data_IF_271917299906
#
_entry.id   IF_271917299906
#
_cell.length_a   1.000
_cell.length_b   1.000
_cell.length_c   1.000
_cell.angle_alpha   90.00
_cell.angle_beta   90.00
_cell.angle_gamma   90.00
#
_symmetry.space_group_name_H-M   'P 1'
#
loop_
_entity.id
_entity.type
_entity.pdbx_description
1 polymer ?
#
# COMPACT_ATOMS: atom_id res chain seq x y z
N UNK A 1 2.64 4.84 -10.44
CA UNK A 1 4.07 5.21 -10.79
C UNK A 1 3.98 6.26 -11.56
N UNK A 2 3.89 6.54 -12.92
CA UNK A 2 3.63 7.75 -13.79
C UNK A 2 2.73 8.86 -13.34
N UNK A 3 1.66 8.54 -12.90
CA UNK A 3 0.62 9.37 -12.18
C UNK A 3 1.34 9.92 -10.72
N UNK A 4 1.97 8.99 -9.99
CA UNK A 4 3.17 9.93 -9.10
C UNK A 4 3.71 11.13 -9.11
N UNK A 5 4.72 10.64 -10.05
CA UNK A 5 5.88 11.24 -10.91
C UNK A 5 5.92 12.79 -11.00
N UNK A 6 4.65 13.11 -11.12
CA UNK A 6 4.18 14.79 -11.75
C UNK A 6 3.56 15.33 -10.91
N UNK A 7 2.65 15.17 -10.08
CA UNK A 7 1.54 15.80 -9.19
C UNK A 7 1.92 15.99 -7.78
N UNK A 8 3.36 15.09 -7.98
CA UNK A 8 3.57 14.55 -6.03
C UNK A 8 4.74 15.22 -6.76
N UNK A 9 5.52 15.35 -4.81
CA UNK A 9 6.90 15.87 -4.90
C UNK A 9 7.52 14.21 -4.32
N UNK A 10 6.89 12.92 -3.94
CA UNK A 10 7.23 11.60 -3.90
C UNK A 10 8.09 11.32 -4.69
N UNK A 11 9.55 11.12 -4.51
CA UNK A 11 10.58 10.46 -5.24
C UNK A 11 9.80 8.86 -5.61
N UNK A 12 9.57 8.74 -7.00
CA UNK A 12 9.55 7.83 -7.06
C UNK A 12 10.35 7.12 -8.69
N UNK A 13 10.60 6.06 -8.69
CA UNK A 13 11.90 5.55 -10.00
C UNK A 13 10.78 5.92 -11.28
N UNK A 14 11.62 6.77 -12.38
CA UNK A 14 11.00 6.79 -13.46
C UNK A 14 10.65 5.70 -14.20
N UNK A 15 9.48 5.55 -15.16
CA UNK A 15 9.55 3.86 -15.90
C UNK A 15 9.76 3.88 -17.10
N UNK A 16 11.14 3.27 -17.37
CA UNK A 16 11.83 3.10 -18.44
C UNK A 16 11.35 2.19 -19.63
N UNK A 17 10.53 1.30 -19.11
CA UNK A 17 9.70 0.59 -20.13
C UNK A 17 9.06 -0.36 -19.29
N UNK A 18 8.14 -1.52 -20.17
CA UNK A 18 6.77 -2.18 -19.18
C UNK A 18 6.58 -2.83 -20.40
N UNK A 19 6.25 -4.01 -19.68
CA UNK A 19 5.90 -5.57 -21.05
C UNK A 19 5.18 -6.33 -20.36
N UNK A 20 4.41 -7.25 -21.41
CA UNK A 20 3.34 -8.24 -20.94
C UNK A 20 4.59 -10.20 -20.72
N UNK A 21 4.22 -10.73 -20.99
CA UNK A 21 4.79 -12.15 -20.54
C UNK A 21 5.03 -12.50 -22.17
N UNK A 22 4.19 -11.85 -23.39
CA UNK A 22 5.08 -12.15 -24.58
C UNK A 22 5.84 -11.80 -25.09
N UNK A 23 5.92 -10.38 -24.04
CA UNK A 23 7.61 -9.13 -24.83
C UNK A 23 8.57 -9.35 -23.23
N UNK A 24 8.59 -10.54 -23.04
CA UNK A 24 9.55 -10.73 -21.91
C UNK A 24 10.34 -12.32 -22.34
N UNK A 25 11.81 -12.19 -21.97
CA UNK A 25 12.73 -13.27 -22.50
C UNK A 25 12.19 -14.36 -21.73
N UNK A 26 11.51 -15.46 -22.72
CA UNK A 26 11.19 -16.63 -22.53
C UNK A 26 9.44 -16.94 -21.89
N UNK A 27 8.98 -15.83 -22.36
CA UNK A 27 7.56 -15.77 -21.88
C UNK A 27 6.77 -15.91 -20.03
N UNK A 28 8.38 -15.10 -19.12
CA UNK A 28 8.42 -15.68 -17.81
C UNK A 28 7.39 -14.68 -17.25
N UNK A 29 6.26 -13.70 -17.69
CA UNK A 29 5.90 -12.85 -16.91
C UNK A 29 5.54 -11.49 -17.30
N UNK A 30 4.54 -10.88 -17.05
CA UNK A 30 5.09 -9.23 -16.80
C UNK A 30 6.33 -8.37 -16.42
N UNK A 31 7.08 -8.04 -16.84
CA UNK A 31 7.87 -6.49 -16.60
C UNK A 31 7.36 -5.57 -16.37
N UNK A 32 8.49 -4.41 -15.68
CA UNK A 32 8.68 -3.34 -15.24
C UNK A 32 10.14 -3.10 -15.63
N UNK A 33 10.47 -2.28 -16.04
CA UNK A 33 11.89 -1.83 -16.04
C UNK A 33 11.78 -0.05 -16.02
N UNK A 34 12.75 0.22 -14.79
CA UNK A 34 12.51 1.52 -14.01
C UNK A 34 14.09 1.48 -13.48
N UNK A 35 14.36 3.55 -13.28
CA UNK A 35 15.50 4.08 -12.73
C UNK A 35 15.87 3.60 -11.62
N UNK A 36 17.11 3.37 -11.51
CA UNK A 36 17.91 2.58 -9.93
C UNK A 36 17.82 4.04 -9.05
N UNK A 37 17.44 4.17 -7.92
CA UNK A 37 17.42 5.13 -7.16
C UNK A 37 18.38 4.58 -6.30
N UNK A 38 19.35 5.52 -5.76
CA UNK A 38 20.72 5.41 -5.53
C UNK A 38 20.30 6.01 -3.80
N UNK A 39 20.27 4.58 -2.97
CA UNK A 39 19.71 4.55 -1.85
C UNK A 39 20.68 3.91 -0.89
N UNK A 40 21.09 4.11 0.32
CA UNK A 40 21.91 3.16 1.10
C UNK A 40 20.85 2.65 2.46
N UNK A 41 19.52 2.96 2.46
CA UNK A 41 19.00 2.19 3.60
C UNK A 41 17.79 2.58 2.71
N UNK A 42 16.85 1.27 3.64
CA UNK A 42 15.19 1.90 3.67
C UNK A 42 14.65 2.72 5.19
N UNK A 43 13.12 2.66 5.06
CA UNK A 43 12.88 2.89 6.61
C UNK A 43 12.88 2.46 7.50
N UNK A 44 12.74 1.04 7.46
CA UNK A 44 12.63 0.34 8.41
C UNK A 44 14.03 0.63 9.18
N UNK A 45 15.42 0.53 8.79
CA UNK A 45 16.76 1.13 8.94
C UNK A 45 16.74 2.37 9.88
N UNK A 46 15.62 3.27 9.43
CA UNK A 46 15.78 4.46 10.29
C UNK A 46 14.60 4.08 11.90
N UNK A 47 14.40 2.96 12.12
CA UNK A 47 13.31 2.80 13.07
C UNK A 47 14.13 1.85 14.17
N UNK A 48 14.42 0.31 13.49
CA UNK A 48 14.81 -0.84 13.92
C UNK A 48 15.65 -0.30 14.61
N UNK A 49 15.81 -1.52 15.78
CA UNK A 49 17.14 -1.64 16.97
C UNK A 49 18.18 -2.08 16.52
N UNK A 50 19.40 -1.31 16.70
CA UNK A 50 20.30 -1.94 15.91
C UNK A 50 21.03 -3.21 16.33
N UNK A 51 21.38 -3.76 15.57
CA UNK A 51 22.00 -4.86 15.57
C UNK A 51 20.86 -6.43 14.91
N UNK A 52 19.96 -5.95 15.31
CA UNK A 52 18.50 -7.03 14.60
C UNK A 52 18.84 -7.17 13.01
N UNK A 53 19.55 -8.60 12.47
CA UNK A 53 19.58 -9.03 10.91
C UNK A 53 18.40 -8.39 10.17
N UNK A 54 18.41 -8.34 9.03
CA UNK A 54 17.56 -7.56 7.68
C UNK A 54 16.61 -8.73 8.08
N UNK A 55 17.03 -10.01 8.51
CA UNK A 55 16.71 -11.13 8.18
C UNK A 55 15.49 -11.86 9.35
N UNK A 56 15.73 -11.07 10.43
CA UNK A 56 14.67 -10.84 11.93
C UNK A 56 14.09 -9.74 11.49
N UNK A 57 12.86 -10.28 12.52
CA UNK A 57 11.76 -9.27 13.01
C UNK A 57 12.32 -7.92 13.25
N UNK A 58 12.14 -6.76 12.44
CA UNK A 58 11.92 -5.31 13.40
C UNK A 58 11.33 -5.23 14.69
N UNK A 59 12.19 -4.35 15.13
CA UNK A 59 11.47 -4.17 16.45
C UNK A 59 11.92 -2.72 16.90
N UNK A 60 11.44 -1.65 16.65
CA UNK A 60 11.52 -0.59 17.00
C UNK A 60 12.48 -0.14 18.11
N UNK A 61 13.20 0.38 17.84
CA UNK A 61 14.51 0.74 18.96
C UNK A 61 13.82 1.56 19.89
N UNK A 62 13.74 1.21 21.34
CA UNK A 62 13.36 2.23 22.69
C UNK A 62 14.52 3.16 22.77
N UNK A 63 15.53 3.21 22.18
CA UNK A 63 16.92 3.86 22.35
C UNK A 63 16.60 5.39 21.41
N UNK A 64 15.32 5.09 20.48
CA UNK A 64 15.53 5.97 19.42
C UNK A 64 15.30 7.41 20.10
N UNK A 65 15.80 8.62 19.71
CA UNK A 65 15.44 9.84 19.93
C UNK A 65 13.92 10.29 19.88
N UNK A 66 13.23 10.94 20.41
CA UNK A 66 11.93 11.51 19.75
C UNK A 66 12.31 12.68 18.63
N UNK A 67 13.54 13.23 18.43
CA UNK A 67 13.67 14.32 17.19
C UNK A 67 13.97 12.96 16.10
N UNK A 68 14.25 12.19 15.91
CA UNK A 68 14.43 11.26 14.93
C UNK A 68 13.27 10.24 14.62
N UNK A 69 12.34 9.89 15.79
CA UNK A 69 10.59 9.66 15.62
C UNK A 69 9.74 10.88 14.70
N UNK A 70 10.57 11.82 15.38
CA UNK A 70 9.23 13.22 14.27
C UNK A 70 9.36 13.00 13.34
N UNK A 71 11.10 12.75 12.85
CA UNK A 71 11.55 13.09 11.28
C UNK A 71 11.39 12.06 10.71
N UNK A 72 11.44 10.59 10.73
CA UNK A 72 10.82 10.13 10.17
C UNK A 72 9.72 9.34 9.99
N UNK A 73 8.64 10.03 11.11
CA UNK A 73 7.12 9.44 10.49
C UNK A 73 6.55 10.92 9.78
N UNK A 74 7.56 11.71 10.12
CA UNK A 74 7.19 12.95 9.31
C UNK A 74 7.14 13.00 7.69
N UNK A 75 8.14 12.44 7.37
CA UNK A 75 8.25 11.92 5.76
C UNK A 75 7.39 10.97 5.66
N UNK A 76 7.43 10.09 6.09
CA UNK A 76 5.99 9.17 5.77
C UNK A 76 4.73 9.38 5.84
N UNK A 77 4.24 10.87 7.04
CA UNK A 77 3.15 11.35 6.92
C UNK A 77 2.80 12.33 5.78
N UNK A 78 4.16 12.92 5.09
CA UNK A 78 4.04 13.56 4.00
C UNK A 78 4.00 12.92 2.71
N UNK A 79 4.52 12.13 2.46
CA UNK A 79 4.03 10.99 1.10
C UNK A 79 2.69 10.62 1.46
N UNK A 80 1.76 10.21 2.57
CA UNK A 80 0.73 10.06 2.74
C UNK A 80 -0.18 11.12 2.23
N UNK A 81 0.35 12.01 2.91
CA UNK A 81 -0.53 13.24 2.75
C UNK A 81 -0.99 13.89 1.49
N UNK A 82 0.64 13.57 0.61
CA UNK A 82 0.65 13.31 -0.75
C UNK A 82 -0.59 12.86 -1.71
N UNK A 83 -0.81 11.73 -1.39
CA UNK A 83 -1.71 10.87 -1.90
C UNK A 83 -3.08 11.03 -1.68
N UNK A 84 -3.56 11.63 -0.49
CA UNK A 84 -4.68 11.92 -0.08
C UNK A 84 -5.11 13.25 -0.66
N UNK A 85 -4.33 14.02 -1.49
CA UNK A 85 -4.86 15.38 -2.20
C UNK A 85 -5.24 14.80 -3.36
N UNK A 86 -5.09 13.47 -3.83
CA UNK A 86 -5.53 13.12 -5.33
C UNK A 86 -7.48 12.55 -4.78
N UNK A 87 -8.39 13.05 -5.45
CA UNK A 87 -9.67 12.60 -5.42
C UNK A 87 -10.08 12.09 -6.65
N UNK A 88 -10.82 11.00 -6.79
CA UNK A 88 -11.35 10.45 -7.72
C UNK A 88 -12.64 10.58 -7.55
N UNK A 89 -13.96 9.76 -8.61
CA UNK A 89 -14.99 9.58 -8.38
C UNK A 89 -15.61 8.38 -8.15
N UNK A 90 -14.49 7.55 -8.21
CA UNK A 90 -15.07 6.18 -7.86
C UNK A 90 -14.16 5.67 -7.09
N UNK A 91 -14.40 4.60 -6.68
CA UNK A 91 -13.54 3.47 -5.72
C UNK A 91 -12.61 2.38 -7.34
N UNK A 92 -11.37 2.35 -7.33
CA UNK A 92 -10.80 1.70 -8.18
C UNK A 92 -9.52 1.94 -8.96
N UNK A 93 -8.86 1.21 -10.00
CA UNK A 93 -7.98 1.37 -10.60
C UNK A 93 -7.76 3.07 -11.34
N UNK A 94 -6.64 3.39 -11.66
CA UNK A 94 -6.68 5.11 -12.29
C UNK A 94 -5.85 4.34 -13.40
N UNK A 95 -6.44 5.43 -14.95
CA UNK A 95 -5.49 5.18 -15.94
C UNK A 95 -5.58 6.82 -16.41
N UNK A 96 -4.87 7.29 -17.41
CA UNK A 96 -5.28 7.89 -18.28
C UNK A 96 -6.13 8.45 -19.11
N UNK A 97 -7.22 9.08 -18.94
CA UNK A 97 -8.31 9.67 -19.44
C UNK A 97 -8.17 8.86 -21.25
N UNK A 98 -7.49 9.61 -22.03
CA UNK A 98 -6.58 9.18 -23.54
C UNK A 98 -5.45 8.47 -23.08
N UNK A 99 -5.33 7.59 -23.61
CA UNK A 99 -3.67 6.16 -23.50
C UNK A 99 -3.26 7.06 -24.40
N UNK A 100 -3.96 7.56 -25.84
CA UNK A 100 -3.29 8.03 -26.96
C UNK A 100 -2.78 8.57 -27.07
N UNK A 101 -2.78 10.30 -26.05
CA UNK A 101 -2.20 11.28 -26.26
C UNK A 101 -1.16 11.77 -24.78
N UNK A 102 -0.02 11.62 -25.01
CA UNK A 102 0.69 12.09 -24.30
C UNK A 102 0.86 13.06 -23.50
N UNK A 103 0.24 14.41 -24.10
CA UNK A 103 -0.63 15.65 -23.13
C UNK A 103 -1.32 15.52 -22.22
N UNK A 104 -2.14 14.54 -21.95
CA UNK A 104 -3.88 14.33 -21.66
C UNK A 104 -3.33 13.76 -20.24
N UNK A 105 -3.03 15.08 -19.32
CA UNK A 105 -2.58 14.65 -17.43
C UNK A 105 -4.08 14.34 -17.07
N UNK A 106 -5.03 14.05 -17.80
CA UNK A 106 -6.64 14.06 -16.70
C UNK A 106 -6.58 11.80 -16.65
N UNK A 107 -6.23 12.05 -15.19
CA UNK A 107 -6.39 10.27 -14.39
C UNK A 107 -8.02 10.38 -14.25
N UNK A 108 -8.38 9.09 -14.39
CA UNK A 108 -9.77 8.86 -14.26
C UNK A 108 -9.67 7.32 -13.66
N UNK A 109 -10.68 6.66 -12.87
CA UNK A 109 -10.80 5.61 -12.65
C UNK A 109 -11.56 4.21 -13.82
N UNK A 110 -10.91 3.44 -14.53
CA UNK A 110 -11.24 2.92 -15.33
C UNK A 110 -11.27 1.12 -15.19
N UNK A 111 -10.63 0.72 -14.04
CA UNK A 111 -11.15 -0.54 -13.63
C UNK A 111 -11.78 -0.63 -12.13
N UNK A 112 -11.75 -1.90 -11.61
CA UNK A 112 -11.75 -2.46 -10.70
C UNK A 112 -10.64 -2.14 -9.82
N UNK A 113 -10.63 -1.72 -8.12
CA UNK A 113 -8.83 -1.81 -7.57
C UNK A 113 -8.60 -3.28 -7.47
N UNK A 114 -7.37 -3.10 -7.49
CA UNK A 114 -6.00 -4.18 -7.71
C UNK A 114 -5.77 -4.18 -6.12
N UNK A 115 -5.80 -4.54 -4.90
CA UNK A 115 -5.97 -4.71 -3.81
C UNK A 115 -4.91 -5.69 -3.46
N UNK A 116 -3.74 -5.29 -2.46
CA UNK A 116 -3.04 -6.81 -2.00
C UNK A 116 -3.62 -8.23 -1.72
N UNK A 117 -4.50 -7.67 -1.13
CA UNK A 117 -5.50 -9.10 -0.65
C UNK A 117 -6.46 -9.59 -1.81
N UNK A 118 -6.81 -9.06 -2.81
CA UNK A 118 -7.32 -9.55 -3.79
C UNK A 118 -5.91 -10.15 -4.53
N UNK A 119 -4.70 -9.51 -4.57
CA UNK A 119 -3.98 -10.78 -5.35
C UNK A 119 -3.49 -11.78 -4.49
N UNK A 120 -3.49 -12.05 -3.06
CA UNK A 120 -2.98 -12.80 -2.26
C UNK A 120 -4.27 -14.08 -2.17
N UNK A 121 -5.30 -13.69 -2.16
CA UNK A 121 -6.42 -14.61 -2.34
C UNK A 121 -6.69 -15.11 -3.45
N UNK A 122 -5.65 -14.71 -5.07
CA UNK A 122 -5.92 -15.51 -6.44
C UNK A 122 -4.37 -16.42 -6.10
N UNK A 123 -3.22 -15.45 -5.88
CA UNK A 123 -2.06 -16.31 -5.81
C UNK A 123 -2.06 -17.63 -4.88
N UNK A 124 -2.42 -17.18 -3.84
CA UNK A 124 -1.93 -18.45 -2.39
C UNK A 124 -3.45 -19.10 -1.53
N UNK A 125 -4.18 -18.08 -1.66
CA UNK A 125 -5.57 -18.24 -1.21
C UNK A 125 -6.38 -19.37 -1.84
N UNK A 126 -6.13 -19.90 -2.86
CA UNK A 126 -7.26 -20.62 -4.08
C UNK A 126 -8.44 -20.29 -4.18
N UNK A 127 -8.49 -18.57 -4.41
CA UNK A 127 -9.62 -17.84 -4.77
C UNK A 127 -9.87 -17.98 -5.85
N UNK A 128 -10.70 -18.52 -6.62
CA UNK A 128 -11.50 -18.13 -8.01
C UNK A 128 -11.90 -16.79 -8.86
N UNK A 129 -10.32 -16.96 -9.61
CA UNK A 129 -10.46 -15.18 -9.92
C UNK A 129 -12.18 -14.17 -10.91
N UNK A 130 -12.59 -15.15 -10.91
CA UNK A 130 -14.13 -14.92 -11.46
C UNK A 130 -15.04 -14.46 -10.58
N UNK A 131 -14.81 -14.56 -8.79
CA UNK A 131 -15.64 -14.22 -7.92
C UNK A 131 -14.76 -12.80 -7.38
N UNK A 132 -13.64 -12.42 -8.07
CA UNK A 132 -13.55 -11.00 -7.90
C UNK A 132 -14.52 -10.15 -8.33
N UNK A 133 -14.75 -8.98 -7.86
CA UNK A 133 -15.23 -7.99 -8.60
C UNK A 133 -14.90 -7.72 -10.13
N UNK A 134 -15.36 -6.85 -11.16
CA UNK A 134 -14.94 -7.07 -12.44
C UNK A 134 -15.24 -5.37 -12.51
N UNK A 135 -15.88 -4.56 -11.83
CA UNK A 135 -15.82 -3.08 -12.01
C UNK A 135 -15.22 -2.24 -10.94
N UNK A 136 -15.41 -0.82 -11.55
CA UNK A 136 -14.81 0.63 -9.79
C UNK A 136 -16.36 0.44 -8.96
N UNK A 137 -16.29 1.01 -8.05
CA UNK A 137 -17.30 1.29 -7.38
C UNK A 137 -17.60 2.66 -7.11
N UNK A 138 -18.88 2.47 -7.63
CA UNK A 138 -19.39 4.19 -7.05
C UNK A 138 -19.41 4.54 -5.92
N UNK A 139 -19.58 3.77 -4.67
CA UNK A 139 -19.43 4.31 -3.28
C UNK A 139 -18.64 2.87 -2.30
N UNK A 140 -18.51 3.74 -1.33
CA UNK A 140 -17.91 3.17 0.03
C UNK A 140 -18.54 1.92 0.19
N UNK A 141 -20.14 1.91 0.34
CA UNK A 141 -20.90 0.98 0.88
C UNK A 141 -20.99 -0.15 -0.23
N UNK A 142 -21.02 0.05 -1.44
CA UNK A 142 -20.90 -1.45 -2.82
C UNK A 142 -19.21 -1.81 -2.63
N UNK A 143 -17.80 -1.19 -2.18
CA UNK A 143 -16.77 -1.21 -2.08
C UNK A 143 -16.92 -2.47 -0.54
N UNK A 144 -17.52 -2.25 0.54
CA UNK A 144 -17.20 -2.59 1.69
C UNK A 144 -18.07 -3.75 1.78
N UNK A 145 -19.04 -4.35 1.14
CA UNK A 145 -20.53 -4.90 1.08
C UNK A 145 -19.27 -6.26 -0.42
N UNK A 146 -18.65 -5.52 -0.82
CA UNK A 146 -17.81 -6.91 -1.89
C UNK A 146 -17.16 -7.04 -1.23
N UNK A 147 -16.01 -6.02 -0.32
CA UNK A 147 -15.08 -6.80 0.40
C UNK A 147 -15.65 -8.10 1.10
N UNK A 148 -16.68 -7.89 2.03
CA UNK A 148 -17.38 -8.52 2.94
C UNK A 148 -17.91 -9.96 2.45
N UNK A 149 -18.00 -9.88 1.25
CA UNK A 149 -18.42 -10.80 0.02
C UNK A 149 -17.35 -11.65 -0.21
N UNK A 150 -16.22 -11.24 -0.35
CA UNK A 150 -14.89 -11.84 -0.61
C UNK A 150 -14.86 -12.77 0.41
N UNK A 151 -14.78 -12.01 1.36
CA UNK A 151 -13.96 -12.66 2.53
C UNK A 151 -14.88 -14.35 2.99
N UNK A 152 -16.20 -14.03 3.01
CA UNK A 152 -17.57 -15.22 2.82
C UNK A 152 -16.77 -15.86 1.70
N UNK A 153 -17.18 -15.97 0.83
CA UNK A 153 -16.61 -16.44 -0.30
C UNK A 153 -14.80 -17.51 0.11
N UNK A 154 -13.97 -17.12 -0.05
CA UNK A 154 -12.82 -17.36 0.59
C UNK A 154 -13.06 -17.95 1.12
N UNK A 155 -13.40 -17.87 2.52
CA UNK A 155 -13.69 -19.15 3.56
C UNK A 155 -14.77 -20.40 2.76
N UNK A 156 -15.63 -20.33 1.69
CA UNK A 156 -16.25 -21.11 1.19
C UNK A 156 -15.62 -22.12 -0.01
N UNK A 157 -14.40 -21.45 -0.81
CA UNK A 157 -13.62 -21.77 -1.50
C UNK A 157 -12.29 -22.71 -0.74
N UNK A 158 -11.94 -21.93 -0.11
CA UNK A 158 -10.43 -22.20 0.63
C UNK A 158 -10.86 -23.96 0.78
N UNK A 159 -9.84 -25.01 0.68
CA UNK A 159 -10.08 -26.15 0.53
C UNK A 159 -9.05 -26.45 1.72
N UNK A 160 -8.08 -26.14 2.02
CA UNK A 160 -7.15 -26.39 2.84
C UNK A 160 -6.82 -25.53 3.96
N UNK A 161 -5.95 -26.14 4.99
CA UNK A 161 -5.52 -24.94 5.93
C UNK A 161 -6.08 -23.57 6.18
N UNK A 162 -7.65 -23.75 6.05
CA UNK A 162 -8.58 -22.28 6.46
C UNK A 162 -8.87 -22.48 7.74
N UNK A 163 -8.94 -23.56 8.39
CA UNK A 163 -9.43 -23.62 9.71
C UNK A 163 -8.63 -24.74 10.50
N UNK A 164 -8.39 -24.25 12.06
CA UNK A 164 -7.47 -25.35 12.57
C UNK A 164 -8.55 -26.64 13.03
N UNK A 165 -9.51 -25.76 13.70
CA UNK A 165 -10.70 -26.56 13.99
C UNK A 165 -12.04 -26.31 14.07
N UNK A 166 -13.20 -26.96 14.24
CA UNK A 166 -14.53 -26.43 13.97
C UNK A 166 -15.45 -25.56 15.20
N UNK A 167 -14.53 -24.95 16.29
CA UNK A 167 -14.49 -24.10 16.79
C UNK A 167 -13.99 -23.00 15.90
N UNK A 168 -12.74 -22.57 15.81
CA UNK A 168 -12.01 -21.68 14.49
C UNK A 168 -13.14 -21.49 13.87
N UNK A 169 -13.17 -22.45 12.98
CA UNK A 169 -14.57 -22.35 11.70
C UNK A 169 -15.18 -21.90 12.46
N UNK A 170 -16.20 -21.54 13.38
CA UNK A 170 -17.31 -20.91 13.66
C UNK A 170 -16.98 -19.94 14.09
N UNK A 171 -16.06 -19.35 14.92
CA UNK A 171 -15.79 -18.25 15.25
C UNK A 171 -14.97 -17.23 13.87
N UNK A 172 -14.21 -18.22 12.72
CA UNK A 172 -14.23 -17.23 11.62
C UNK A 172 -15.71 -16.78 10.80
N UNK A 173 -16.30 -17.79 10.57
CA UNK A 173 -17.63 -17.80 10.28
C UNK A 173 -18.43 -16.67 10.55
N UNK A 174 -18.64 -16.58 12.05
CA UNK A 174 -19.45 -15.19 12.98
C UNK A 174 -19.09 -14.24 12.51
N UNK A 175 -17.47 -14.34 12.68
CA UNK A 175 -17.08 -12.75 12.42
C UNK A 175 -17.25 -12.41 11.38
N UNK A 176 -17.04 -13.00 9.81
CA UNK A 176 -17.01 -12.81 8.44
C UNK A 176 -18.67 -12.58 8.37
N UNK A 177 -19.83 -13.08 8.84
CA UNK A 177 -21.33 -12.65 9.00
C UNK A 177 -21.54 -11.26 9.74
N UNK A 178 -20.86 -11.02 10.69
CA UNK A 178 -20.65 -10.17 11.73
C UNK A 178 -20.58 -8.68 10.69
N UNK A 179 -19.37 -9.04 9.85
CA UNK A 179 -18.64 -7.80 9.17
C UNK A 179 -19.49 -7.78 7.88
N UNK A 180 -20.38 -8.66 7.42
CA UNK A 180 -21.03 -8.42 6.75
C UNK A 180 -22.15 -7.76 6.75
N UNK A 181 -22.52 -7.73 8.47
CA UNK A 181 -23.99 -7.02 8.73
C UNK A 181 -23.72 -5.91 9.13
N UNK A 182 -22.07 -5.42 9.48
CA UNK A 182 -22.07 -4.24 9.95
C UNK A 182 -21.71 -3.22 8.40
N UNK A 183 -21.32 -3.88 7.07
CA UNK A 183 -21.40 -3.57 5.98
C UNK A 183 -22.70 -2.83 5.74
N UNK A 184 -23.36 -3.93 5.76
CA UNK A 184 -24.81 -3.81 5.04
C UNK A 184 -25.45 -3.10 5.58
N UNK A 185 -25.54 -2.49 6.80
CA UNK A 185 -25.86 -1.49 7.82
C UNK A 185 -25.06 -0.28 7.18
N UNK A 186 -24.15 -0.10 6.75
CA UNK A 186 -23.14 1.56 6.22
C UNK A 186 -22.48 1.79 6.97
N UNK A 187 -22.09 0.92 8.38
CA UNK A 187 -21.23 1.01 9.55
C UNK A 187 -20.11 1.62 9.37
N UNK A 188 -19.35 0.84 8.44
CA UNK A 188 -17.95 2.01 7.75
C UNK A 188 -17.82 2.69 6.89
N UNK A 189 -19.13 2.95 6.83
CA UNK A 189 -19.06 4.54 5.41
C UNK A 189 -19.17 6.10 6.78
N UNK A 190 -18.44 6.41 7.36
CA UNK A 190 -18.52 7.83 8.35
C UNK A 190 -18.52 8.78 7.85
N UNK A 191 -18.00 8.79 6.46
CA UNK A 191 -18.16 10.29 5.90
C UNK A 191 -19.21 10.01 4.39
N UNK A 192 -18.62 11.24 3.56
CA UNK A 192 -19.84 10.86 2.11
C UNK A 192 -19.79 9.51 1.55
N UNK A 193 -20.65 8.46 1.16
CA UNK A 193 -20.74 7.30 0.85
C UNK A 193 -20.20 7.04 -0.99
N UNK A 194 -20.24 8.43 -1.06
CA UNK A 194 -20.50 8.66 -2.91
C UNK A 194 -19.14 9.56 -3.24
N UNK A 195 -17.91 9.66 -2.01
CA UNK A 195 -17.05 10.34 -2.54
C UNK A 195 -16.72 11.59 -1.56
N UNK A 196 -15.36 12.13 -1.80
CA UNK A 196 -14.62 12.26 -2.68
C UNK A 196 -13.58 10.83 -2.79
N UNK A 197 -13.36 9.66 -3.03
CA UNK A 197 -12.04 8.96 -2.99
C UNK A 197 -10.63 9.44 -3.22
N UNK A 198 -10.06 8.46 -2.12
CA UNK A 198 -8.30 9.24 -2.28
C UNK A 198 -7.76 8.09 -2.96
N UNK A 199 -6.61 8.65 -2.99
CA UNK A 199 -5.15 7.80 -3.49
C UNK A 199 -4.80 7.20 -2.28
N UNK A 200 -4.83 5.74 -2.42
CA UNK A 200 -4.38 4.94 -0.91
C UNK A 200 -3.57 3.37 -1.96
N UNK A 201 -2.47 3.06 -1.31
CA UNK A 201 -1.88 1.84 -1.59
C UNK A 201 -1.93 1.27 -0.38
N UNK A 202 -2.60 0.00 -0.60
CA UNK A 202 -2.39 -1.20 0.32
C UNK A 202 -0.81 -1.71 0.73
N UNK A 203 0.15 -1.22 0.24
CA UNK A 203 1.42 -1.91 0.44
C UNK A 203 2.56 -0.92 0.85
N UNK A 204 2.03 0.43 1.12
CA UNK A 204 2.57 1.36 1.47
C UNK A 204 3.21 1.53 2.99
N UNK A 205 4.61 1.04 3.09
CA UNK A 205 4.84 0.72 4.62
C UNK A 205 6.77 1.00 4.60
N UNK A 206 6.82 0.60 5.87
CA UNK A 206 8.58 1.49 6.10
C UNK A 206 9.54 0.86 5.06
N UNK A 207 9.51 -0.31 4.92
CA UNK A 207 10.18 -1.43 3.56
C UNK A 207 10.22 -0.87 2.88
N UNK A 208 9.25 0.34 1.72
CA UNK A 208 9.19 0.59 0.33
C UNK A 208 9.46 1.65 0.19
N UNK A 209 9.92 2.24 0.93
CA UNK A 209 10.29 3.77 1.38
C UNK A 209 12.20 3.85 1.34
N UNK A 210 12.64 4.43 0.76
CA UNK A 210 13.99 4.27 0.61
C UNK A 210 14.72 5.40 1.25
N UNK A 211 15.65 5.46 1.77
CA UNK A 211 16.74 6.13 2.37
C UNK A 211 17.90 6.52 2.11
N UNK A 212 18.70 7.40 2.50
CA UNK A 212 19.92 7.83 2.61
C UNK A 212 20.38 8.92 3.33
N UNK A 213 21.84 9.29 3.81
CA UNK A 213 22.88 9.67 4.65
C UNK A 213 22.03 11.30 3.60
N UNK A 214 21.67 12.54 3.97
CA UNK A 214 22.14 13.77 3.49
C UNK A 214 23.21 14.53 4.06
N UNK A 215 24.04 14.33 2.83
CA UNK A 215 25.42 14.66 2.44
C UNK A 215 25.38 16.68 2.48
N UNK A 216 25.18 17.52 3.23
CA UNK A 216 25.08 19.01 2.92
C UNK A 216 26.47 18.99 2.14
N UNK A 217 27.00 19.27 1.06
CA UNK A 217 27.98 18.98 0.12
C UNK A 217 28.84 20.55 0.11
N UNK A 218 27.91 21.63 1.24
CA UNK A 218 28.49 22.83 1.90
C UNK A 218 29.43 23.16 2.57
N UNK A 219 28.80 21.82 3.44
CA UNK A 219 29.86 21.77 5.02
C UNK A 219 30.88 20.32 5.10
N UNK A 220 31.58 20.45 4.80
CA UNK A 220 33.06 19.62 5.21
C UNK A 220 33.43 19.42 7.09
N UNK A 221 31.96 20.16 7.37
CA UNK A 221 32.20 19.98 9.06
C UNK A 221 31.58 18.58 9.34
N UNK A 222 31.73 17.93 9.89
CA UNK A 222 31.28 16.61 10.69
C UNK A 222 30.31 17.15 11.61
N UNK A 223 29.25 18.36 11.71
CA UNK A 223 28.61 18.99 12.70
C UNK A 223 27.88 18.05 13.68
N UNK A 224 27.76 17.67 14.73
CA UNK A 224 27.11 16.82 15.39
C UNK A 224 25.48 17.48 15.59
N UNK A 225 25.30 18.46 15.31
CA UNK A 225 24.30 18.66 14.36
C UNK A 225 23.03 18.30 13.40
N UNK A 226 23.59 17.25 12.92
CA UNK A 226 22.90 16.73 12.15
C UNK A 226 22.57 15.22 12.08
N UNK A 227 21.93 14.34 13.22
CA UNK A 227 21.95 12.90 13.71
C UNK A 227 20.74 12.64 13.07
N UNK A 228 19.77 13.60 12.76
CA UNK A 228 18.53 13.34 11.51
C UNK A 228 18.65 13.53 10.22
N UNK A 229 19.83 13.35 9.41
CA UNK A 229 20.13 14.06 7.91
C UNK A 229 20.26 12.18 7.84
N UNK A 230 20.88 11.51 8.48
CA UNK A 230 20.64 9.84 8.21
C UNK A 230 19.22 9.55 8.30
N UNK A 231 19.40 8.70 6.80
CA UNK A 231 17.60 8.41 6.78
C UNK A 231 16.51 9.03 6.32
N UNK A 232 17.07 10.43 4.93
CA UNK A 232 16.14 11.50 4.58
C UNK A 232 15.70 10.40 3.15
N UNK A 233 14.38 10.10 2.65
CA UNK A 233 13.69 10.02 1.96
C UNK A 233 14.21 10.63 0.61
N UNK A 234 14.72 9.20 -0.58
CA UNK A 234 15.57 9.48 -1.77
C UNK A 234 14.67 8.40 -2.41
N UNK A 235 13.52 7.47 -2.40
CA UNK A 235 12.85 7.48 -3.13
C UNK A 235 11.52 6.20 -2.45
N UNK A 236 10.23 6.07 -3.38
CA UNK A 236 9.20 5.24 -2.20
C UNK A 236 9.05 4.36 -3.65
N UNK A 237 8.84 2.94 -3.57
CA UNK A 237 8.73 1.82 -4.62
C UNK A 237 7.64 0.98 -4.16
N UNK A 238 7.50 0.15 -5.29
CA UNK A 238 6.52 -1.15 -4.60
C UNK A 238 4.79 -0.52 -4.53
N UNK A 239 4.34 0.33 -5.87
CA UNK A 239 3.44 1.20 -5.83
C UNK A 239 2.24 0.33 -6.52
N UNK A 240 2.29 -1.08 -6.29
CA UNK A 240 1.42 -2.27 -7.04
C UNK A 240 0.32 -2.33 -7.15
N UNK A 241 -0.16 -2.12 -5.73
CA UNK A 241 -1.52 -1.79 -5.11
C UNK A 241 -2.07 -0.81 -4.78
N UNK A 242 -1.69 0.19 -5.91
CA UNK A 242 -1.99 1.45 -5.88
C UNK A 242 -3.65 1.72 -6.27
N UNK A 243 -4.52 2.24 -5.71
CA UNK A 243 -6.21 2.58 -6.32
C UNK A 243 -6.46 3.93 -5.84
N UNK A 244 -7.74 4.52 -5.59
CA UNK A 244 -8.93 5.36 -5.42
C UNK A 244 -9.97 4.64 -4.68
N UNK A 245 -9.47 4.84 -3.24
CA UNK A 245 -9.77 3.78 -1.97
C UNK A 245 -10.95 5.16 -1.22
N UNK A 246 -11.90 4.38 -0.41
CA UNK A 246 -12.48 4.78 0.44
C UNK A 246 -12.13 6.03 0.94
N UNK A 247 -12.47 7.28 1.61
CA UNK A 247 -12.05 8.23 2.60
C UNK A 247 -11.68 7.86 3.68
N UNK A 248 -12.51 6.80 4.61
CA UNK A 248 -11.70 6.25 5.73
C UNK A 248 -10.46 5.64 5.75
N UNK A 249 -9.99 5.36 4.77
CA UNK A 249 -8.59 4.81 4.28
C UNK A 249 -7.75 5.81 4.58
N UNK A 250 -7.54 6.89 4.24
CA UNK A 250 -6.97 8.12 4.22
C UNK A 250 -7.03 9.04 5.86
N UNK A 251 -8.15 8.19 6.59
CA UNK A 251 -7.96 8.80 7.93
C UNK A 251 -7.98 7.87 9.09
N UNK A 252 -7.73 6.54 8.58
CA UNK A 252 -7.40 5.47 9.54
C UNK A 252 -6.04 5.72 10.38
N UNK A 253 -5.86 4.82 11.08
CA UNK A 253 -4.36 5.17 11.82
C UNK A 253 -3.30 4.03 10.82
N UNK A 254 -2.35 4.98 10.43
CA UNK A 254 -1.89 4.29 9.64
C UNK A 254 -0.84 2.87 9.94
N UNK A 255 -1.09 1.77 9.03
CA UNK A 255 -0.55 0.26 9.73
C UNK A 255 0.75 0.07 9.88
N UNK A 256 1.25 1.06 9.04
CA UNK A 256 3.23 0.78 9.02
C UNK A 256 2.90 1.38 10.54
N UNK A 257 2.88 1.99 10.95
CA UNK A 257 3.35 2.69 12.45
C UNK A 257 3.97 1.33 13.04
N UNK A 258 3.61 0.04 12.88
CA UNK A 258 3.80 -1.02 12.84
C UNK A 258 4.79 -1.68 12.12
N UNK A 259 6.00 -1.71 12.59
CA UNK A 259 7.70 -1.60 11.68
C UNK A 259 7.27 -3.57 10.99
N UNK A 260 6.23 -4.17 11.30
CA UNK A 260 5.87 -5.88 10.84
C UNK A 260 4.84 -5.42 10.75
N UNK A 261 3.49 -5.48 10.09
CA UNK A 261 2.06 -6.36 9.89
C UNK A 261 1.68 -6.92 11.21
N UNK A 262 0.46 -6.61 11.98
CA UNK A 262 0.04 -7.85 12.98
C UNK A 262 0.10 -9.05 12.32
N UNK A 263 -0.63 -9.22 11.45
CA UNK A 263 -0.57 -10.99 10.57
C UNK A 263 0.61 -11.89 10.88
N UNK A 264 1.79 -11.35 11.15
CA UNK A 264 3.21 -11.99 11.00
C UNK A 264 3.94 -12.05 12.46
N UNK A 265 2.72 -11.27 13.29
CA UNK A 265 3.23 -11.74 15.16
C UNK A 265 2.76 -13.14 15.40
N UNK A 266 3.52 -13.64 16.70
CA UNK A 266 3.68 -14.87 17.20
C UNK A 266 2.11 -15.08 18.16
N UNK A 267 1.50 -15.61 17.81
CA UNK A 267 0.04 -16.22 18.34
C UNK A 267 0.49 -15.81 20.17
#
# INVERSE_FOLDING_TARGET
MRFLEFPTSIPVPHILHYGMAKESPDELGSFIIMEYIEHEYDFVDALNTPGIPDDERPILDPQLSEERLIFAYGQMADIMLQLSKHTFTEIGCIARANEDDDFDDVWVVKRRPLTLNMNELVQVGNFPPHLLPDDPFPTSSSYYLALAHMHINHLVTQRNDAVDSPEDCRTKCIARLLFRKLAREGRFCKYNDRGSFKLFCDDIRPANVLTNFMTNVLTNFMTNVLTNAEFKVVGAIDWGYTYAAPLEFAYSVPFWLLLELPEYWPE
#
